data_IF_277263514477
#
_entry.id   IF_277263514477
#
_cell.length_a   1.000
_cell.length_b   1.000
_cell.length_c   1.000
_cell.angle_alpha   90.00
_cell.angle_beta   90.00
_cell.angle_gamma   90.00
#
_symmetry.space_group_name_H-M   'P 1'
#
loop_
_entity.id
_entity.type
_entity.pdbx_description
1 polymer ?
#
# COMPACT_ATOMS: atom_id res chain seq x y z
N UNK A 1 6.31 19.71 -5.45
CA UNK A 1 4.51 19.37 -5.50
C UNK A 1 4.37 18.15 -6.06
N UNK A 2 3.72 16.98 -5.87
CA UNK A 2 3.80 15.48 -6.24
C UNK A 2 2.46 16.33 -7.00
N UNK A 3 2.91 15.96 -8.38
CA UNK A 3 1.89 16.05 -8.79
C UNK A 3 0.96 14.34 -9.47
N UNK A 4 0.46 14.38 -8.24
CA UNK A 4 0.03 13.25 -8.11
C UNK A 4 -1.54 12.86 -9.01
N UNK A 5 -0.85 12.69 -10.35
CA UNK A 5 -1.85 12.04 -11.52
C UNK A 5 -3.61 11.96 -10.84
N UNK A 6 -4.59 11.81 -11.88
CA UNK A 6 -6.00 11.88 -11.55
C UNK A 6 -6.14 10.32 -11.53
N UNK A 7 -5.50 9.22 -12.47
CA UNK A 7 -4.94 7.93 -12.11
C UNK A 7 -4.31 7.32 -11.00
N UNK A 8 -3.61 8.45 -10.36
CA UNK A 8 -3.32 7.46 -9.11
C UNK A 8 -4.05 7.43 -7.99
N UNK A 9 -4.58 8.68 -7.73
CA UNK A 9 -5.94 9.04 -7.29
C UNK A 9 -7.37 7.57 -7.02
N UNK A 10 -7.41 7.27 -8.38
CA UNK A 10 -8.45 6.14 -9.05
C UNK A 10 -8.26 5.06 -8.75
N UNK A 11 -6.70 4.88 -8.32
CA UNK A 11 -6.04 3.51 -7.96
C UNK A 11 -6.21 3.59 -6.46
N UNK A 12 -5.50 4.70 -6.13
CA UNK A 12 -6.21 4.84 -4.38
C UNK A 12 -7.13 4.66 -3.94
N UNK A 13 -8.39 4.99 -4.54
CA UNK A 13 -9.61 4.59 -3.82
C UNK A 13 -9.67 3.40 -4.35
N UNK A 14 -9.24 2.60 -5.28
CA UNK A 14 -9.82 1.13 -5.39
C UNK A 14 -8.94 0.29 -4.59
N UNK A 15 -7.69 0.58 -3.77
CA UNK A 15 -6.88 0.26 -2.80
C UNK A 15 -7.52 0.23 -1.37
N UNK A 16 -7.91 1.83 -1.27
CA UNK A 16 -8.99 1.67 -0.05
C UNK A 16 -10.04 0.38 0.16
N UNK A 17 -10.82 0.57 -1.39
CA UNK A 17 -11.80 -0.38 -1.08
C UNK A 17 -11.35 -1.63 -0.79
N UNK A 18 -10.96 -2.07 -1.86
CA UNK A 18 -10.25 -3.54 -1.80
C UNK A 18 -9.18 -4.41 -0.55
N UNK A 19 -8.24 -3.19 0.29
CA UNK A 19 -7.54 -3.93 1.75
C UNK A 19 -8.02 -2.72 2.51
N UNK A 20 -9.09 -2.38 2.66
CA UNK A 20 -9.81 -1.39 3.49
C UNK A 20 -8.45 -0.47 4.40
N UNK A 21 -7.95 0.05 3.36
CA UNK A 21 -6.69 0.95 4.05
C UNK A 21 -7.08 1.92 4.11
N UNK A 22 -5.93 2.75 4.81
CA UNK A 22 -5.99 4.21 4.88
C UNK A 22 -6.15 5.28 3.78
N UNK A 23 -6.19 6.67 4.03
CA UNK A 23 -6.10 7.33 2.75
C UNK A 23 -4.88 7.22 1.82
N UNK A 24 -3.89 7.37 3.03
CA UNK A 24 -2.27 8.18 2.88
C UNK A 24 -1.73 6.59 2.46
N UNK A 25 -1.92 5.54 3.16
CA UNK A 25 -1.54 4.39 2.83
C UNK A 25 -1.90 3.60 1.39
N UNK A 26 -3.18 3.70 0.70
CA UNK A 26 -3.97 3.38 -0.48
C UNK A 26 -2.72 4.22 -1.52
N UNK A 27 -2.86 5.60 -0.80
CA UNK A 27 -1.77 6.74 -2.10
C UNK A 27 -0.79 6.39 -2.21
N UNK A 28 0.11 5.59 -0.95
CA UNK A 28 1.30 5.44 -1.29
C UNK A 28 1.96 4.03 -2.21
N UNK A 29 1.05 3.07 -1.45
CA UNK A 29 0.27 2.25 -2.61
C UNK A 29 0.31 2.57 -4.24
N UNK A 30 -1.05 2.70 -4.70
CA UNK A 30 -1.04 3.14 -6.06
C UNK A 30 0.02 4.25 -6.26
N UNK A 31 1.32 4.81 -5.82
CA UNK A 31 2.63 5.83 -6.25
C UNK A 31 3.48 4.83 -6.85
N UNK A 32 3.76 3.85 -5.61
CA UNK A 32 4.65 2.89 -5.80
C UNK A 32 4.18 1.61 -7.61
N UNK A 33 2.91 1.26 -7.30
CA UNK A 33 1.88 0.60 -8.79
C UNK A 33 2.21 1.61 -10.08
N UNK A 34 1.85 2.67 -9.70
CA UNK A 34 1.86 3.80 -11.04
C UNK A 34 3.14 3.93 -11.63
N UNK A 35 4.12 3.97 -10.86
CA UNK A 35 5.71 4.36 -11.10
C UNK A 35 6.44 2.88 -11.33
N UNK A 36 5.96 1.94 -11.08
CA UNK A 36 6.64 0.65 -11.74
C UNK A 36 7.93 0.30 -10.76
N UNK A 37 7.61 1.30 -9.05
CA UNK A 37 8.44 0.54 -8.47
C UNK A 37 8.31 -1.46 -7.99
N UNK A 38 9.73 -1.76 -7.73
CA UNK A 38 9.52 -3.31 -7.81
C UNK A 38 9.60 -3.16 -5.77
N UNK A 39 9.57 -2.15 -5.19
CA UNK A 39 9.98 -2.54 -4.17
C UNK A 39 9.32 -0.96 -3.17
N UNK A 40 8.32 -1.63 -1.66
CA UNK A 40 7.94 -0.96 -1.39
C UNK A 40 8.35 -0.70 0.18
N UNK A 41 9.63 0.25 0.15
CA UNK A 41 10.27 0.41 2.01
C UNK A 41 8.91 1.09 2.42
N UNK A 42 8.45 0.60 3.53
CA UNK A 42 7.97 1.36 4.90
C UNK A 42 8.38 1.41 5.86
N UNK A 43 8.34 1.79 6.86
CA UNK A 43 8.36 2.03 8.49
C UNK A 43 7.30 1.41 8.55
N UNK A 44 5.93 1.77 8.73
CA UNK A 44 4.37 1.56 8.90
C UNK A 44 4.32 -0.11 8.91
N UNK A 45 4.47 -0.31 10.32
CA UNK A 45 3.77 -2.03 10.71
C UNK A 45 2.71 -2.21 10.40
N UNK A 46 1.53 -1.37 9.82
CA UNK A 46 -0.01 -2.05 9.34
C UNK A 46 0.60 -2.84 7.93
N UNK A 47 0.93 -2.40 7.31
CA UNK A 47 1.98 -2.75 5.93
C UNK A 47 1.99 -4.28 5.40
N UNK A 48 2.92 -4.30 6.93
CA UNK A 48 3.99 -5.79 6.91
C UNK A 48 2.90 -6.65 7.68
N UNK A 49 1.37 -6.34 8.14
CA UNK A 49 0.95 -7.47 8.86
C UNK A 49 0.18 -8.69 8.13
N UNK A 50 0.19 -8.55 6.97
CA UNK A 50 -0.43 -9.88 5.85
C UNK A 50 0.91 -10.54 5.76
N UNK A 51 2.04 -9.88 5.09
CA UNK A 51 3.40 -10.71 5.11
C UNK A 51 3.86 -11.33 5.88
N UNK A 52 3.99 -11.24 7.25
CA UNK A 52 4.93 -11.96 8.03
C UNK A 52 3.98 -12.35 9.28
N UNK A 53 2.41 -12.74 9.30
CA UNK A 53 2.04 -13.70 9.95
C UNK A 53 1.81 -15.07 9.67
N UNK A 54 3.04 -15.43 9.02
CA UNK A 54 3.15 -16.57 8.75
C UNK A 54 4.54 -17.22 9.59
N UNK A 55 4.62 -16.56 10.69
CA UNK A 55 5.74 -17.29 11.28
C UNK A 55 5.55 -16.96 13.08
N UNK A 56 4.56 -18.07 13.64
CA UNK A 56 4.75 -18.26 14.99
C UNK A 56 3.57 -19.18 15.28
N UNK A 57 3.55 -20.46 14.24
CA UNK A 57 2.80 -21.85 14.55
C UNK A 57 4.04 -22.10 15.69
N UNK A 58 3.95 -22.37 16.93
CA UNK A 58 4.48 -24.17 17.52
C UNK A 58 4.71 -23.35 19.21
N UNK A 59 3.81 -23.99 19.73
CA UNK A 59 3.32 -24.62 21.62
C UNK A 59 4.16 -24.01 22.63
#
# INVERSE_FOLDING_TARGET
>A
MLDTNQSTKDVAVSYMALFQLEIFDAMHLATTFCNSYDYFATLDSDFAHNLYSGGHQEY
#
